data_IF_978674694249
#
_entry.id   IF_978674694249
#
_cell.length_a   1.000
_cell.length_b   1.000
_cell.length_c   1.000
_cell.angle_alpha   90.00
_cell.angle_beta   90.00
_cell.angle_gamma   90.00
#
_symmetry.space_group_name_H-M   'P 1'
#
loop_
_entity.id
_entity.type
_entity.pdbx_description
1 polymer ?
#
# COMPACT_ATOMS: atom_id res chain seq x y z
N UNK A 1 51.30 79.63 5.50
CA UNK A 1 51.71 78.08 5.71
C UNK A 1 51.03 77.00 6.80
N UNK A 2 50.59 77.96 7.96
CA UNK A 2 49.77 77.23 9.24
C UNK A 2 48.29 77.43 8.89
N UNK A 3 47.82 78.52 8.50
CA UNK A 3 46.39 78.52 7.95
C UNK A 3 45.60 77.72 7.25
N UNK A 4 46.71 77.31 5.78
CA UNK A 4 46.32 76.24 4.96
C UNK A 4 46.32 74.96 5.44
N UNK A 5 47.44 74.81 6.65
CA UNK A 5 47.28 73.22 6.83
C UNK A 5 45.82 72.68 7.66
N UNK A 6 45.96 73.98 8.76
CA UNK A 6 44.70 73.79 9.40
C UNK A 6 43.20 73.83 8.64
N UNK A 7 43.24 74.50 7.68
CA UNK A 7 42.32 73.71 6.56
C UNK A 7 41.94 73.02 5.38
N UNK A 8 42.79 72.52 5.39
CA UNK A 8 43.27 71.16 5.03
C UNK A 8 43.20 70.27 5.93
N UNK A 9 43.19 70.01 6.91
CA UNK A 9 43.14 68.99 8.12
C UNK A 9 41.46 69.07 8.49
N UNK A 10 41.12 70.36 8.75
CA UNK A 10 39.65 70.28 8.83
C UNK A 10 38.60 69.84 7.32
N UNK A 11 38.78 70.05 6.28
CA UNK A 11 38.29 69.49 4.98
C UNK A 11 38.66 67.98 4.93
N UNK A 12 39.59 67.27 5.77
CA UNK A 12 39.67 65.84 5.94
C UNK A 12 38.92 65.32 6.85
N UNK A 13 38.74 65.53 8.04
CA UNK A 13 37.96 65.69 8.94
C UNK A 13 36.59 65.47 8.47
N UNK A 14 36.13 66.22 7.99
CA UNK A 14 34.57 66.75 7.83
C UNK A 14 34.49 65.62 6.52
N UNK A 15 35.22 65.53 5.71
CA UNK A 15 34.90 64.46 4.87
C UNK A 15 35.03 63.09 5.34
N UNK A 16 35.55 62.77 6.38
CA UNK A 16 35.56 61.50 7.11
C UNK A 16 34.65 61.10 7.87
N UNK A 17 34.08 62.29 8.49
CA UNK A 17 32.90 62.49 9.20
C UNK A 17 31.46 61.82 8.12
N UNK A 18 31.57 63.15 7.18
CA UNK A 18 30.53 62.59 5.80
C UNK A 18 30.64 61.21 5.77
N UNK A 19 31.63 60.52 5.65
CA UNK A 19 31.87 59.69 4.84
C UNK A 19 31.33 58.00 6.02
N UNK A 20 31.77 58.51 7.41
CA UNK A 20 31.49 57.72 8.27
C UNK A 20 29.86 57.70 8.31
N UNK A 21 29.00 58.88 8.35
CA UNK A 21 27.60 59.00 8.08
C UNK A 21 26.97 58.19 7.57
N UNK A 22 27.76 58.45 5.85
CA UNK A 22 27.08 57.85 4.92
C UNK A 22 27.52 56.55 5.11
N UNK A 23 28.14 55.76 5.33
CA UNK A 23 28.65 54.58 5.64
C UNK A 23 27.39 54.15 6.85
N UNK A 24 27.65 54.49 8.14
CA UNK A 24 25.99 54.58 8.69
C UNK A 24 24.71 54.40 8.73
N UNK A 25 24.44 55.61 7.89
CA UNK A 25 23.23 55.27 7.17
C UNK A 25 23.07 54.34 6.15
N UNK A 26 24.24 53.82 5.56
CA UNK A 26 23.89 52.51 4.63
C UNK A 26 24.07 51.37 5.11
N UNK A 27 24.48 51.16 6.40
CA UNK A 27 24.31 49.67 7.21
C UNK A 27 23.28 49.70 7.92
N UNK A 28 22.81 50.86 8.29
CA UNK A 28 21.01 50.81 9.37
C UNK A 28 19.87 50.22 8.41
N UNK A 29 20.36 50.93 6.84
CA UNK A 29 19.07 50.69 5.84
C UNK A 29 19.20 49.28 4.95
N UNK A 30 20.97 48.56 5.21
CA UNK A 30 21.17 47.20 4.69
C UNK A 30 20.19 46.34 6.10
N UNK A 31 20.89 46.68 7.05
CA UNK A 31 20.10 45.99 8.77
C UNK A 31 18.80 45.71 8.20
N UNK A 32 18.44 47.07 7.98
CA UNK A 32 16.17 46.98 8.06
C UNK A 32 15.97 46.20 6.74
N UNK A 33 17.04 46.44 5.50
CA UNK A 33 16.49 45.45 4.60
C UNK A 33 16.54 43.82 5.18
N UNK A 34 17.47 43.54 5.90
CA UNK A 34 17.89 42.50 5.79
C UNK A 34 16.86 41.80 6.96
N UNK A 35 16.62 42.49 8.22
CA UNK A 35 15.50 42.16 8.84
C UNK A 35 13.98 41.46 7.99
N UNK A 36 14.00 43.19 7.34
CA UNK A 36 12.30 42.61 6.68
C UNK A 36 12.48 41.29 5.92
N UNK A 37 13.14 41.15 5.05
CA UNK A 37 13.62 40.20 4.26
C UNK A 37 13.44 38.71 5.07
N UNK A 38 13.92 39.18 6.22
CA UNK A 38 14.16 37.48 7.20
C UNK A 38 12.55 37.73 7.40
N UNK A 39 12.32 38.26 7.89
CA UNK A 39 10.33 37.96 8.71
C UNK A 39 9.76 37.77 7.61
N UNK A 40 10.12 38.24 6.07
CA UNK A 40 9.07 37.51 5.27
C UNK A 40 9.03 36.67 5.25
N UNK A 41 10.31 35.93 5.03
CA UNK A 41 11.04 35.08 4.95
C UNK A 41 10.19 33.43 6.26
N UNK A 42 10.38 33.84 7.17
CA UNK A 42 9.91 33.15 8.24
C UNK A 42 8.08 33.41 8.29
N UNK A 43 7.24 34.17 7.94
CA UNK A 43 6.13 34.23 7.68
C UNK A 43 5.58 33.64 6.84
N UNK A 44 6.61 33.41 5.39
CA UNK A 44 6.25 32.10 4.54
C UNK A 44 6.68 30.61 5.18
N UNK A 45 7.60 30.62 5.70
CA UNK A 45 7.55 29.31 6.33
C UNK A 45 6.38 29.10 7.35
N UNK A 46 6.01 29.52 8.23
CA UNK A 46 5.13 30.20 9.01
C UNK A 46 3.45 29.50 8.26
N UNK A 47 3.26 30.08 7.09
CA UNK A 47 2.27 30.25 6.14
C UNK A 47 2.28 28.85 5.68
N UNK A 48 3.37 28.12 5.15
CA UNK A 48 3.67 26.58 4.45
C UNK A 48 3.51 25.59 5.45
N UNK A 49 4.42 25.72 6.94
CA UNK A 49 3.55 24.66 8.15
C UNK A 49 2.25 24.86 8.52
N UNK A 50 1.41 25.90 8.83
CA UNK A 50 0.21 26.10 8.64
C UNK A 50 -0.81 25.20 7.61
N UNK A 51 -0.05 25.06 6.13
CA UNK A 51 -0.84 24.77 5.08
C UNK A 51 -0.74 23.08 5.13
N UNK A 52 0.51 22.68 5.30
CA UNK A 52 0.77 21.40 5.65
C UNK A 52 -0.13 20.61 7.35
N UNK A 53 0.19 21.79 7.92
CA UNK A 53 -0.86 20.93 8.61
C UNK A 53 -2.51 20.59 8.35
N UNK A 54 -2.66 21.51 7.88
CA UNK A 54 -4.54 21.38 7.21
C UNK A 54 -4.22 20.46 6.68
N UNK A 55 -3.19 19.73 5.87
CA UNK A 55 -3.58 18.82 4.60
C UNK A 55 -3.29 17.38 5.59
N UNK A 56 -2.61 17.41 6.44
CA UNK A 56 -2.36 16.49 7.51
C UNK A 56 -3.86 15.90 8.50
N UNK A 57 -4.13 17.36 8.93
CA UNK A 57 -5.80 17.48 9.35
C UNK A 57 -7.15 16.57 8.28
N UNK A 58 -6.96 17.26 7.03
CA UNK A 58 -7.49 16.94 6.30
C UNK A 58 -7.30 15.25 5.92
N UNK A 59 -6.76 15.20 5.80
CA UNK A 59 -6.55 13.41 5.80
C UNK A 59 -6.98 12.81 6.63
N UNK A 60 -7.01 13.27 7.96
CA UNK A 60 -7.50 12.79 9.54
C UNK A 60 -8.94 12.69 9.24
N UNK A 61 -9.73 13.59 8.92
CA UNK A 61 -10.52 13.93 8.98
C UNK A 61 -11.27 12.89 7.95
N UNK A 62 -10.73 12.72 6.54
CA UNK A 62 -10.90 11.53 5.84
C UNK A 62 -11.30 10.26 6.17
N UNK A 63 -10.00 9.57 6.98
CA UNK A 63 -9.91 8.86 7.79
C UNK A 63 -11.18 8.02 8.83
N UNK A 64 -11.49 9.43 9.02
CA UNK A 64 -12.52 9.04 10.63
C UNK A 64 -14.00 9.51 10.21
N UNK A 65 -14.34 9.39 8.15
CA UNK A 65 -15.60 9.52 7.98
C UNK A 65 -15.81 7.88 7.74
N UNK A 66 -16.96 7.79 8.41
CA UNK A 66 -17.89 5.84 8.50
C UNK A 66 -17.96 5.04 6.86
N UNK A 67 -17.69 6.24 5.89
CA UNK A 67 -17.88 5.46 4.50
C UNK A 67 -17.13 6.51 3.60
N UNK A 68 -16.71 5.89 2.60
CA UNK A 68 -15.73 7.47 1.75
C UNK A 68 -16.54 7.91 1.16
N UNK A 69 -16.33 9.26 0.93
CA UNK A 69 -17.39 10.43 0.68
C UNK A 69 -17.40 9.91 -1.11
N UNK A 70 -18.94 9.77 -1.74
CA UNK A 70 -18.61 9.03 -3.26
C UNK A 70 -19.24 10.51 -3.63
N UNK A 71 -19.94 11.76 -3.43
CA UNK A 71 -20.07 12.76 -4.27
C UNK A 71 -19.05 13.57 -4.75
N UNK A 72 -19.15 14.20 -5.76
CA UNK A 72 -18.38 15.48 -6.39
C UNK A 72 -18.36 16.74 -6.00
N UNK A 73 -18.90 17.30 -5.12
CA UNK A 73 -18.99 18.44 -4.60
C UNK A 73 -17.84 18.67 -3.68
N UNK A 74 -16.81 20.10 -3.60
CA UNK A 74 -16.22 20.00 -2.78
C UNK A 74 -16.91 19.81 -1.49
N UNK A 75 -16.18 19.17 -0.58
CA UNK A 75 -16.67 19.37 0.85
C UNK A 75 -15.29 20.58 1.54
N UNK A 76 -16.19 21.30 2.50
CA UNK A 76 -15.53 22.27 3.37
C UNK A 76 -15.93 21.94 5.05
N UNK A 77 -15.33 21.03 5.51
CA UNK A 77 -15.41 20.66 6.91
C UNK A 77 -15.49 21.92 7.59
N UNK A 78 -16.54 21.96 8.74
CA UNK A 78 -16.47 23.28 9.59
C UNK A 78 -15.94 23.60 10.30
N UNK A 79 -14.88 22.05 11.00
CA UNK A 79 -14.11 21.74 11.68
C UNK A 79 -12.28 22.48 11.69
N UNK A 80 -12.29 22.26 9.95
CA UNK A 80 -11.19 22.78 9.36
C UNK A 80 -11.03 23.74 8.49
N UNK A 81 -12.41 25.02 9.02
CA UNK A 81 -12.08 26.53 8.54
C UNK A 81 -11.60 26.96 9.50
N UNK A 82 -10.82 28.31 9.15
CA UNK A 82 -9.88 29.29 9.82
C UNK A 82 -9.46 28.78 11.57
N UNK A 83 -8.76 27.30 11.22
CA UNK A 83 -8.27 26.76 12.47
C UNK A 83 -7.16 27.74 12.94
N UNK A 84 -7.39 28.47 14.43
CA UNK A 84 -6.48 29.37 14.66
C UNK A 84 -5.65 27.62 15.01
N UNK A 85 -3.86 28.54 14.54
CA UNK A 85 -2.94 27.82 15.59
C UNK A 85 -1.58 29.21 15.86
N UNK A 86 -1.35 28.72 16.78
CA UNK A 86 -0.22 29.76 17.47
C UNK A 86 0.07 31.07 16.85
N UNK A 87 0.42 31.20 15.61
CA UNK A 87 1.21 32.03 14.80
C UNK A 87 0.45 32.38 12.80
N UNK A 88 -0.76 31.82 13.17
CA UNK A 88 -2.15 32.02 11.83
C UNK A 88 -2.96 31.43 11.89
N UNK A 89 -3.51 31.06 10.50
CA UNK A 89 -4.83 30.24 10.29
C UNK A 89 -4.79 29.11 9.59
N UNK A 90 -5.29 28.30 9.94
CA UNK A 90 -5.41 26.99 8.16
C UNK A 90 -6.95 27.18 7.99
N UNK A 91 -7.03 26.90 6.30
CA UNK A 91 -8.12 26.25 5.88
C UNK A 91 -8.75 24.93 4.89
N UNK A 92 -9.13 23.78 5.48
CA UNK A 92 -9.26 22.85 4.24
C UNK A 92 -10.45 22.70 3.30
N UNK A 93 -10.04 22.47 1.97
CA UNK A 93 -11.32 22.25 1.18
C UNK A 93 -10.75 20.23 1.05
N UNK A 94 -11.42 19.44 0.96
CA UNK A 94 -11.73 18.63 0.44
C UNK A 94 -12.30 18.25 -1.43
N UNK A 95 -11.67 18.22 -2.18
CA UNK A 95 -12.22 17.97 -3.77
C UNK A 95 -12.48 16.86 -4.05
N UNK A 96 -13.26 15.83 -4.32
CA UNK A 96 -13.88 14.62 -4.51
C UNK A 96 -13.36 14.73 -6.03
N UNK A 97 -12.36 13.64 -6.91
CA UNK A 97 -12.40 13.59 -8.13
C UNK A 97 -13.80 13.26 -8.95
N UNK A 98 -14.21 13.51 -10.21
CA UNK A 98 -15.46 13.80 -10.70
C UNK A 98 -15.85 12.03 -10.83
N UNK A 99 -15.20 11.06 -10.85
CA UNK A 99 -15.80 9.94 -11.45
C UNK A 99 -15.39 9.47 -10.08
N UNK A 100 -15.86 9.88 -8.61
CA UNK A 100 -15.89 9.25 -7.69
C UNK A 100 -17.55 8.35 -7.41
N UNK A 101 -18.51 8.93 -7.89
CA UNK A 101 -19.60 7.91 -7.78
C UNK A 101 -19.63 7.37 -9.11
N UNK A 102 -18.31 6.87 -9.95
CA UNK A 102 -18.91 5.55 -10.28
C UNK A 102 -17.50 4.54 -10.65
N UNK A 103 -16.66 5.15 -9.63
CA UNK A 103 -15.22 3.95 -9.29
C UNK A 103 -15.50 3.83 -7.90
N UNK A 104 -15.11 2.53 -7.75
CA UNK A 104 -15.25 1.59 -6.25
C UNK A 104 -13.87 2.00 -5.33
N UNK A 105 -12.58 2.85 -6.03
CA UNK A 105 -11.80 3.46 -5.39
C UNK A 105 -11.80 4.98 -5.41
N UNK A 106 -11.88 5.80 -4.32
CA UNK A 106 -12.15 7.21 -4.80
C UNK A 106 -11.12 7.60 -4.69
N UNK A 107 -11.01 9.24 -5.07
CA UNK A 107 -9.85 10.04 -5.13
C UNK A 107 -9.88 11.40 -4.47
N UNK A 108 -9.32 12.23 -3.87
CA UNK A 108 -9.49 13.34 -3.22
C UNK A 108 -8.36 14.18 -3.44
N UNK A 109 -8.72 15.28 -3.73
CA UNK A 109 -7.73 16.35 -3.66
C UNK A 109 -7.92 17.21 -2.27
N UNK A 110 -7.08 16.87 -1.56
CA UNK A 110 -7.27 17.72 -0.14
C UNK A 110 -6.31 19.40 -1.06
N UNK A 111 -6.79 20.48 -0.07
CA UNK A 111 -6.31 21.18 -0.70
C UNK A 111 -6.40 22.20 0.55
N UNK A 112 -5.36 22.36 1.30
CA UNK A 112 -5.12 23.67 2.36
C UNK A 112 -4.18 25.09 1.84
N UNK A 113 -4.82 26.13 3.24
CA UNK A 113 -4.52 27.16 2.77
C UNK A 113 -4.24 27.73 3.84
N UNK A 114 -2.97 27.98 4.13
CA UNK A 114 -1.78 28.48 5.12
C UNK A 114 -1.88 30.01 5.10
N UNK A 115 -2.28 30.76 6.39
CA UNK A 115 -2.20 32.12 6.52
C UNK A 115 -1.34 32.35 7.71
N UNK A 116 -0.34 33.33 7.65
CA UNK A 116 0.40 33.99 8.97
C UNK A 116 0.87 35.21 8.26
N UNK A 117 0.40 36.12 8.90
CA UNK A 117 0.70 37.45 8.91
C UNK A 117 0.43 38.23 7.52
N UNK A 118 -0.88 37.70 7.23
CA UNK A 118 -0.85 38.46 5.47
C UNK A 118 -0.48 37.65 4.52
N UNK A 119 0.33 36.80 4.72
CA UNK A 119 1.04 35.79 3.58
C UNK A 119 0.21 34.52 3.91
N UNK A 120 -0.26 34.47 2.31
CA UNK A 120 -0.43 32.78 2.19
C UNK A 120 0.12 31.96 1.34
N UNK A 121 -0.47 30.79 1.85
CA UNK A 121 0.79 29.47 0.86
C UNK A 121 -0.84 28.27 1.14
N UNK A 122 -0.55 28.04 -0.68
CA UNK A 122 -1.84 26.78 -0.82
C UNK A 122 -0.98 25.69 -1.22
N UNK A 123 -1.63 24.54 -0.55
CA UNK A 123 -0.94 23.02 -0.69
C UNK A 123 -2.02 22.51 -1.64
N UNK A 124 -1.59 21.45 -1.93
CA UNK A 124 -2.46 20.63 -2.41
C UNK A 124 -1.42 19.58 -2.50
N UNK A 125 -2.84 17.87 -1.89
CA UNK A 125 -2.39 16.29 -1.94
C UNK A 125 -3.53 15.75 -2.49
N UNK A 126 -3.34 15.23 -3.84
CA UNK A 126 -3.91 14.06 -4.22
C UNK A 126 -4.09 12.58 -3.85
N UNK A 127 -5.15 11.97 -3.09
CA UNK A 127 -4.94 10.82 -2.33
C UNK A 127 -5.89 9.81 -3.30
N UNK A 128 -5.11 8.46 -3.15
CA UNK A 128 -6.54 7.67 -2.92
C UNK A 128 -6.65 6.48 -2.51
N UNK A 129 -7.76 6.16 -2.02
CA UNK A 129 -8.23 4.84 -1.40
C UNK A 129 -7.14 3.76 -1.44
N UNK A 130 -6.48 3.50 -0.29
CA UNK A 130 -5.26 2.46 -0.45
C UNK A 130 -6.24 0.67 -0.38
N UNK A 131 -5.40 -0.36 -1.03
CA UNK A 131 -5.64 -1.85 -1.30
C UNK A 131 -4.32 -2.26 -0.85
N UNK A 132 -4.98 -3.72 -0.07
CA UNK A 132 -4.17 -4.72 -0.06
C UNK A 132 -3.47 -5.49 -1.26
N UNK A 133 -3.74 -4.89 -2.22
CA UNK A 133 -3.40 -5.91 -3.82
C UNK A 133 -2.08 -4.76 -3.74
N UNK A 134 -1.52 -3.73 -2.92
CA UNK A 134 -0.35 -3.31 -2.71
C UNK A 134 0.86 -3.76 -2.42
N UNK A 135 0.92 -4.76 -1.66
CA UNK A 135 1.44 -5.79 -0.92
C UNK A 135 1.78 -7.13 -1.81
N UNK A 136 3.63 -6.85 -1.77
CA UNK A 136 3.92 -8.35 -1.94
C UNK A 136 3.45 -9.57 -0.76
N UNK A 137 3.56 -9.38 0.14
CA UNK A 137 3.90 -9.75 1.39
C UNK A 137 2.52 -8.86 2.70
N UNK A 138 1.74 -9.47 3.29
CA UNK A 138 1.06 -8.75 4.09
C UNK A 138 0.72 -10.01 4.86
N UNK A 139 1.19 -9.99 6.57
CA UNK A 139 0.35 -10.94 7.29
C UNK A 139 -0.17 -10.10 8.78
N UNK A 140 -1.11 -10.73 9.41
CA UNK A 140 -1.32 -10.27 10.57
C UNK A 140 -0.65 -10.65 11.30
N UNK A 141 -0.41 -12.27 11.47
CA UNK A 141 0.25 -13.01 12.16
C UNK A 141 1.30 -13.90 11.49
N UNK A 142 2.72 -13.37 11.90
CA UNK A 142 3.88 -14.50 11.65
C UNK A 142 4.15 -15.77 12.09
N UNK A 143 3.42 -16.24 12.75
CA UNK A 143 2.95 -17.46 13.30
C UNK A 143 2.18 -18.57 12.57
N UNK A 144 2.06 -19.95 12.88
CA UNK A 144 0.84 -20.68 12.41
C UNK A 144 0.71 -21.58 13.03
N UNK A 145 -0.25 -22.90 13.16
CA UNK A 145 -0.89 -23.62 14.14
C UNK A 145 -0.22 -24.85 13.38
N UNK A 146 0.66 -25.98 14.67
CA UNK A 146 0.79 -26.99 14.50
C UNK A 146 0.23 -27.85 15.95
N UNK A 147 -0.90 -28.23 15.61
CA UNK A 147 -1.88 -28.68 16.55
C UNK A 147 -2.41 -27.78 17.75
N UNK A 148 -1.73 -27.98 18.73
CA UNK A 148 -2.16 -27.39 19.85
C UNK A 148 -1.26 -25.81 19.63
N UNK A 149 0.39 -26.12 19.33
CA UNK A 149 1.10 -25.03 19.40
C UNK A 149 1.30 -24.04 18.37
N UNK A 150 1.44 -22.78 18.43
CA UNK A 150 1.49 -21.70 17.39
C UNK A 150 3.16 -21.42 17.62
N UNK A 151 3.36 -21.54 16.65
CA UNK A 151 5.23 -21.50 15.78
C UNK A 151 5.48 -20.27 14.91
N UNK A 152 6.21 -19.84 15.24
CA UNK A 152 6.60 -18.80 14.74
C UNK A 152 7.54 -18.86 13.43
N UNK A 153 7.53 -18.40 12.42
CA UNK A 153 8.01 -18.25 10.97
C UNK A 153 9.00 -17.57 10.73
N UNK A 154 9.91 -18.33 10.42
CA UNK A 154 11.39 -17.95 9.64
C UNK A 154 11.39 -16.91 8.72
N UNK A 155 12.03 -15.47 8.07
CA UNK A 155 12.13 -15.00 6.85
C UNK A 155 13.87 -15.89 7.03
N UNK A 156 14.44 -16.55 5.96
CA UNK A 156 15.56 -17.19 6.17
C UNK A 156 16.50 -17.27 4.94
N UNK A 157 17.96 -17.42 4.85
CA UNK A 157 18.34 -17.07 3.92
C UNK A 157 17.99 -18.04 2.40
N UNK A 158 18.00 -17.04 1.54
CA UNK A 158 17.25 -18.18 0.08
C UNK A 158 15.95 -17.26 0.21
N UNK A 159 14.83 -16.43 1.50
CA UNK A 159 14.30 -16.07 1.00
C UNK A 159 14.58 -14.73 0.57
N UNK A 160 13.55 -14.41 -0.64
CA UNK A 160 13.87 -13.07 -1.59
C UNK A 160 12.29 -12.61 -1.99
N UNK A 161 11.67 -11.51 -1.14
CA UNK A 161 10.51 -10.74 -1.26
C UNK A 161 10.78 -9.28 -2.27
N UNK A 162 10.31 -9.09 -3.27
CA UNK A 162 10.58 -8.39 -4.45
C UNK A 162 9.98 -7.11 -4.27
N UNK A 163 8.97 -6.85 -3.77
CA UNK A 163 7.78 -6.34 -3.20
C UNK A 163 7.76 -5.52 -1.53
N UNK A 164 6.56 -4.60 -1.52
CA UNK A 164 6.31 -4.03 -0.04
C UNK A 164 5.76 -5.43 0.88
N UNK A 165 6.17 -5.71 1.86
CA UNK A 165 6.20 -6.36 3.03
C UNK A 165 5.88 -5.64 4.12
N UNK A 166 4.43 -5.93 4.81
CA UNK A 166 3.72 -5.74 5.81
C UNK A 166 3.49 -6.51 6.70
N UNK A 167 3.89 -6.88 8.13
CA UNK A 167 3.11 -7.90 9.59
C UNK A 167 3.02 -6.88 10.65
N UNK A 168 1.81 -7.09 11.29
CA UNK A 168 1.32 -6.70 12.89
C UNK A 168 2.01 -7.48 13.09
N UNK A 169 2.76 -8.43 13.32
CA UNK A 169 3.01 -9.03 13.88
C UNK A 169 4.75 -9.20 14.35
N UNK A 170 5.35 -9.91 15.00
CA UNK A 170 6.85 -10.09 14.86
C UNK A 170 7.64 -10.14 13.65
N UNK A 171 8.58 -9.87 13.23
CA UNK A 171 9.13 -9.87 11.78
C UNK A 171 10.79 -11.11 12.84
N UNK A 172 10.65 -12.25 12.25
CA UNK A 172 11.49 -13.01 12.43
C UNK A 172 12.39 -13.12 11.53
N UNK A 173 13.83 -13.00 11.95
CA UNK A 173 15.04 -12.92 10.47
C UNK A 173 15.31 -14.24 11.28
N UNK A 174 16.10 -15.24 10.28
CA UNK A 174 17.31 -16.05 10.29
C UNK A 174 18.17 -16.03 9.20
N UNK A 175 19.54 -16.17 8.95
CA UNK A 175 20.83 -16.10 8.43
C UNK A 175 20.47 -14.86 7.45
N UNK A 176 20.37 -14.46 6.11
CA UNK A 176 20.50 -13.74 5.16
C UNK A 176 19.28 -13.34 4.52
N UNK A 177 18.13 -13.02 4.53
CA UNK A 177 16.96 -12.79 3.54
C UNK A 177 16.80 -11.41 2.89
N UNK A 178 16.99 -11.18 1.93
CA UNK A 178 16.98 -9.94 1.12
C UNK A 178 15.11 -9.67 1.02
N UNK A 179 14.86 -8.33 1.24
CA UNK A 179 13.71 -7.39 0.97
C UNK A 179 14.20 -6.45 -0.11
N UNK A 180 13.31 -6.06 -0.92
CA UNK A 180 13.97 -5.30 -1.90
C UNK A 180 12.67 -3.87 -1.98
N UNK A 181 11.05 -4.42 -1.34
CA UNK A 181 10.65 -3.37 -1.05
C UNK A 181 10.71 -2.76 0.07
N UNK A 182 9.70 -1.55 0.26
CA UNK A 182 9.92 -1.12 1.87
C UNK A 182 8.93 -2.26 3.08
N UNK A 183 9.58 -2.65 4.12
CA UNK A 183 9.15 -3.34 5.25
C UNK A 183 9.10 -2.23 6.30
N UNK A 184 7.16 -2.88 6.52
CA UNK A 184 7.06 -2.48 7.93
C UNK A 184 6.63 -3.21 9.07
N UNK A 185 6.72 -3.05 10.20
CA UNK A 185 6.39 -3.92 11.12
C UNK A 185 5.20 -3.30 11.96
N UNK A 186 3.95 -4.03 12.36
CA UNK A 186 3.67 -2.57 13.78
C UNK A 186 4.63 -2.60 15.31
N UNK A 187 5.68 -3.97 15.32
CA UNK A 187 6.41 -4.28 16.29
C UNK A 187 7.39 -3.20 16.24
N UNK A 188 8.00 -2.75 17.37
CA UNK A 188 9.47 -1.81 17.41
C UNK A 188 10.83 -2.22 17.81
N UNK A 189 10.47 -3.92 17.11
CA UNK A 189 11.86 -4.31 17.12
C UNK A 189 11.74 -5.78 15.89
N UNK A 190 12.86 -6.56 15.58
CA UNK A 190 12.92 -7.54 15.12
C UNK A 190 13.52 -8.92 15.85
N UNK A 191 13.30 -9.84 15.89
CA UNK A 191 13.48 -11.50 16.37
C UNK A 191 14.31 -11.65 15.91
N UNK A 192 15.44 -12.21 16.04
CA UNK A 192 16.48 -12.86 15.26
C UNK A 192 17.27 -14.21 15.71
N UNK A 193 17.39 -14.97 14.84
CA UNK A 193 16.93 -16.83 15.31
C UNK A 193 18.99 -16.43 16.09
N UNK A 194 20.03 -15.92 15.74
CA UNK A 194 21.08 -15.91 16.04
C UNK A 194 21.65 -14.99 16.50
N UNK A 195 20.82 -14.09 17.06
CA UNK A 195 21.18 -12.92 18.09
C UNK A 195 21.44 -11.44 17.04
N UNK A 196 21.42 -11.88 15.91
CA UNK A 196 21.51 -10.39 15.02
C UNK A 196 22.79 -10.61 14.15
N UNK A 197 22.59 -9.12 13.36
CA UNK A 197 24.30 -9.12 12.04
C UNK A 197 25.16 -9.50 13.00
N UNK A 198 26.48 -9.88 12.69
CA UNK A 198 26.44 -10.60 11.07
C UNK A 198 25.69 -11.92 10.83
N UNK A 199 25.63 -13.06 12.10
CA UNK A 199 24.82 -14.22 12.02
C UNK A 199 23.47 -14.04 11.25
N UNK A 200 22.64 -13.28 11.81
CA UNK A 200 21.31 -12.61 10.60
C UNK A 200 21.30 -11.59 9.90
N UNK A 201 21.66 -11.16 9.07
CA UNK A 201 22.42 -9.92 8.33
C UNK A 201 21.37 -10.15 7.10
N UNK A 202 19.99 -9.44 7.45
CA UNK A 202 18.77 -9.14 6.19
C UNK A 202 19.19 -8.31 5.43
N UNK A 203 18.77 -8.21 4.19
CA UNK A 203 19.06 -6.64 3.34
C UNK A 203 17.74 -6.45 3.27
N UNK A 204 17.62 -4.80 3.88
CA UNK A 204 16.00 -4.04 3.67
C UNK A 204 16.53 -2.78 2.79
N UNK A 205 16.71 -3.14 1.20
CA UNK A 205 16.81 -2.52 0.16
C UNK A 205 16.07 -1.67 0.05
N UNK A 206 14.68 -1.42 0.17
CA UNK A 206 13.55 -0.78 -0.17
C UNK A 206 13.03 0.22 1.54
N UNK A 207 14.21 0.08 2.73
CA UNK A 207 14.21 0.47 3.85
C UNK A 207 13.05 -0.51 4.77
N UNK A 208 12.94 0.12 6.09
CA UNK A 208 12.12 -0.31 7.30
C UNK A 208 11.97 0.45 8.10
N UNK A 209 10.83 0.52 8.51
CA UNK A 209 10.04 1.08 9.64
C UNK A 209 9.12 -0.12 10.63
N UNK A 210 9.78 0.34 11.84
CA UNK A 210 9.49 -0.66 13.10
C UNK A 210 8.30 0.11 13.71
N UNK A 211 7.32 -0.58 13.95
CA UNK A 211 6.45 0.53 15.12
C UNK A 211 5.18 1.12 14.91
N UNK A 212 5.02 0.67 13.18
CA UNK A 212 3.91 1.72 12.41
C UNK A 212 2.58 1.18 13.34
N UNK A 213 1.59 1.80 12.39
CA UNK A 213 0.48 1.76 12.80
C UNK A 213 -0.59 0.30 12.44
N UNK A 214 -0.74 -1.07 13.64
CA UNK A 214 -1.70 -2.29 12.35
C UNK A 214 -1.95 -1.92 11.50
N UNK A 215 -2.32 -2.25 10.35
CA UNK A 215 -3.45 -2.92 9.30
C UNK A 215 -4.61 -3.72 9.61
N UNK A 216 -5.66 -3.19 9.97
CA UNK A 216 -6.17 -4.44 10.11
C UNK A 216 -7.29 -4.81 8.97
N UNK A 217 -6.88 -6.23 8.59
CA UNK A 217 -7.74 -7.25 7.90
C UNK A 217 -9.43 -7.23 7.66
N UNK A 218 -9.73 -6.54 6.40
CA UNK A 218 -11.53 -6.73 6.64
C UNK A 218 -11.81 -7.93 7.26
N UNK A 219 -12.77 -8.02 7.23
CA UNK A 219 -13.83 -9.26 8.34
C UNK A 219 -14.88 -9.74 6.98
N UNK A 220 -14.76 -9.33 6.25
CA UNK A 220 -15.96 -9.39 5.27
C UNK A 220 -15.73 -8.66 3.89
N UNK A 221 -16.20 -9.21 2.93
CA UNK A 221 -15.84 -9.25 1.69
C UNK A 221 -17.11 -8.25 0.61
N UNK A 222 -18.05 -7.25 1.57
CA UNK A 222 -19.17 -6.78 1.42
C UNK A 222 -18.36 -5.82 0.05
N UNK A 223 -17.96 -5.02 -0.04
CA UNK A 223 -17.48 -4.66 -1.81
C UNK A 223 -17.34 -5.43 -2.75
N UNK A 224 -16.64 -7.23 -2.77
CA UNK A 224 -16.39 -7.80 -3.99
C UNK A 224 -18.03 -8.43 -3.78
N UNK A 225 -19.31 -8.53 -3.01
CA UNK A 225 -20.50 -9.29 -2.50
C UNK A 225 -21.38 -8.55 -3.40
N UNK A 226 -21.41 -7.04 -3.12
CA UNK A 226 -21.70 -6.50 -4.12
C UNK A 226 -21.89 -5.94 -4.90
N UNK A 227 -20.44 -5.54 -5.33
CA UNK A 227 -20.18 -6.09 -7.45
C UNK A 227 -20.50 -7.00 -7.90
N UNK A 228 -20.50 -7.89 -7.13
CA UNK A 228 -21.12 -9.48 -8.11
C UNK A 228 -22.41 -9.73 -8.07
N UNK A 229 -23.39 -8.79 -6.91
CA UNK A 229 -24.55 -8.76 -6.74
C UNK A 229 -25.36 -7.61 -7.54
N UNK A 230 -24.21 -6.65 -7.84
CA UNK A 230 -24.81 -5.74 -8.80
C UNK A 230 -24.00 -5.25 -10.25
N UNK A 231 -24.46 -6.02 -11.35
CA UNK A 231 -23.72 -6.18 -12.52
C UNK A 231 -21.94 -7.38 -12.60
N UNK A 232 -22.56 -8.14 -11.85
CA UNK A 232 -20.74 -9.24 -11.30
C UNK A 232 -21.90 -10.52 -11.98
N UNK A 233 -21.31 -11.93 -11.22
CA UNK A 233 -21.16 -12.66 -11.22
C UNK A 233 -21.90 -13.23 -9.58
N UNK A 234 -22.75 -13.31 -9.23
CA UNK A 234 -23.33 -13.86 -7.90
C UNK A 234 -23.99 -15.19 -7.95
N UNK A 235 -23.32 -16.12 -7.18
CA UNK A 235 -23.36 -17.54 -7.14
C UNK A 235 -23.38 -17.94 -5.70
N UNK A 236 -24.26 -19.25 -5.68
CA UNK A 236 -24.22 -19.59 -4.10
C UNK A 236 -23.80 -20.88 -4.19
N UNK A 237 -23.14 -22.13 -3.01
CA UNK A 237 -22.72 -23.40 -3.25
C UNK A 237 -21.72 -23.74 -4.04
N UNK A 238 -21.15 -24.52 -3.79
CA UNK A 238 -19.29 -24.92 -4.10
C UNK A 238 -19.92 -24.82 -5.82
N UNK A 239 -18.79 -23.75 -6.24
CA UNK A 239 -18.44 -23.38 -7.87
C UNK A 239 -17.14 -23.99 -7.78
N UNK A 240 -16.81 -24.64 -8.96
CA UNK A 240 -16.05 -24.76 -9.97
C UNK A 240 -15.58 -23.68 -10.90
N UNK A 241 -14.60 -22.83 -11.23
CA UNK A 241 -14.63 -21.90 -12.20
C UNK A 241 -12.87 -22.71 -13.16
N UNK A 242 -12.98 -22.65 -14.02
CA UNK A 242 -11.77 -22.78 -14.91
C UNK A 242 -11.78 -21.22 -15.88
N UNK A 243 -11.08 -20.87 -15.39
CA UNK A 243 -10.48 -19.95 -16.30
C UNK A 243 -9.74 -19.77 -17.76
N UNK A 244 -10.59 -19.36 -19.29
CA UNK A 244 -10.17 -19.44 -20.18
C UNK A 244 -9.96 -18.57 -20.81
N UNK A 245 -8.55 -19.05 -21.90
CA UNK A 245 -7.40 -17.87 -22.18
C UNK A 245 -8.28 -16.74 -23.45
N UNK A 246 -9.54 -16.97 -23.56
CA UNK A 246 -10.26 -16.02 -24.89
C UNK A 246 -10.90 -15.28 -24.01
N UNK A 247 -10.75 -15.03 -23.09
CA UNK A 247 -11.85 -14.04 -21.76
C UNK A 247 -13.02 -14.64 -21.35
N UNK A 248 -13.21 -15.61 -21.46
CA UNK A 248 -14.13 -17.12 -20.81
C UNK A 248 -13.94 -17.59 -19.55
N UNK A 249 -15.27 -17.93 -18.53
CA UNK A 249 -14.76 -18.94 -17.42
C UNK A 249 -15.74 -19.93 -18.23
N UNK A 250 -15.35 -21.51 -17.82
CA UNK A 250 -16.13 -22.59 -17.65
C UNK A 250 -16.61 -23.23 -15.94
N UNK A 251 -17.92 -22.75 -15.86
CA UNK A 251 -18.60 -22.57 -14.60
C UNK A 251 -19.00 -23.77 -14.10
N UNK A 252 -19.13 -24.79 -13.05
CA UNK A 252 -19.92 -25.38 -12.41
C UNK A 252 -20.48 -25.11 -11.11
N UNK A 253 -21.57 -24.99 -11.21
CA UNK A 253 -22.69 -24.60 -9.90
C UNK A 253 -23.96 -25.41 -9.85
N UNK A 254 -23.95 -26.02 -9.20
CA UNK A 254 -24.85 -27.22 -8.44
C UNK A 254 -26.14 -26.36 -8.50
N UNK A 255 -26.17 -25.14 -7.87
CA UNK A 255 -27.27 -24.57 -7.65
C UNK A 255 -27.99 -23.64 -8.33
N UNK A 256 -27.33 -23.80 -9.60
CA UNK A 256 -27.41 -22.13 -10.63
C UNK A 256 -27.76 -23.34 -11.90
N UNK A 257 -27.97 -25.28 -11.51
CA UNK A 257 -27.71 -25.75 -12.77
C UNK A 257 -26.61 -26.09 -13.42
N UNK A 258 -25.90 -25.71 -13.66
CA UNK A 258 -24.79 -25.32 -14.45
C UNK A 258 -23.30 -26.22 -14.55
N UNK A 259 -23.55 -26.77 -15.50
CA UNK A 259 -22.50 -28.23 -15.64
C UNK A 259 -21.37 -27.80 -16.80
N UNK A 260 -20.28 -27.46 -16.38
CA UNK A 260 -19.04 -26.63 -17.16
C UNK A 260 -19.87 -25.29 -18.11
N UNK A 261 -20.28 -24.44 -17.64
CA UNK A 261 -21.24 -23.69 -18.41
C UNK A 261 -20.17 -22.49 -18.96
N UNK A 262 -20.13 -22.64 -19.95
CA UNK A 262 -18.95 -21.69 -20.52
C UNK A 262 -20.16 -20.02 -20.44
N UNK A 263 -19.59 -19.23 -20.02
CA UNK A 263 -19.91 -17.52 -19.39
C UNK A 263 -18.74 -16.74 -20.10
N UNK A 264 -18.87 -15.52 -20.37
CA UNK A 264 -18.05 -14.35 -20.24
C UNK A 264 -17.91 -13.82 -18.62
N UNK A 265 -16.59 -13.03 -18.99
CA UNK A 265 -16.08 -12.45 -17.60
C UNK A 265 -17.34 -11.39 -17.42
N UNK A 266 -17.89 -11.28 -16.14
CA UNK A 266 -18.54 -9.99 -16.15
C UNK A 266 -18.28 -8.57 -16.10
N UNK A 267 -18.80 -7.91 -16.65
CA UNK A 267 -18.26 -6.60 -17.29
C UNK A 267 -17.81 -5.50 -15.98
N UNK A 268 -18.34 -5.58 -15.03
CA UNK A 268 -17.41 -5.30 -14.01
C UNK A 268 -16.28 -6.35 -13.14
N UNK A 269 -15.81 -7.15 -13.47
CA UNK A 269 -15.16 -8.11 -12.95
C UNK A 269 -14.70 -8.40 -11.91
N UNK A 270 -16.44 -8.65 -11.44
CA UNK A 270 -16.78 -9.17 -9.82
C UNK A 270 -17.44 -10.74 -10.05
N UNK A 271 -16.82 -11.69 -9.27
CA UNK A 271 -17.31 -13.27 -9.26
C UNK A 271 -17.27 -13.07 -7.50
N UNK A 272 -18.23 -13.34 -7.00
CA UNK A 272 -18.24 -13.79 -5.84
C UNK A 272 -19.94 -15.42 -5.73
N UNK A 273 -19.12 -16.09 -4.95
CA UNK A 273 -19.63 -17.52 -4.04
C UNK A 273 -19.99 -17.17 -2.49
N UNK A 274 -21.01 -17.50 -2.74
CA UNK A 274 -21.86 -17.01 -0.66
C UNK A 274 -22.27 -18.82 -0.20
N UNK A 275 -21.81 -19.17 0.55
CA UNK A 275 -22.54 -20.56 1.42
C UNK A 275 -21.57 -21.74 0.81
N UNK A 276 -20.19 -21.53 -0.44
CA UNK A 276 -19.93 -22.82 -1.06
C UNK A 276 -18.44 -22.23 -0.98
N UNK A 277 -17.29 -23.15 -1.09
CA UNK A 277 -16.29 -23.01 -1.64
C UNK A 277 -15.73 -22.94 -3.20
N UNK A 278 -14.98 -22.24 -3.35
CA UNK A 278 -14.20 -22.13 -5.15
C UNK A 278 -13.60 -23.20 -5.18
N UNK A 279 -13.18 -23.46 -6.43
CA UNK A 279 -12.32 -23.89 -7.16
C UNK A 279 -12.07 -23.60 -8.17
N UNK A 280 -10.70 -23.02 -8.32
CA UNK A 280 -10.04 -22.06 -9.71
C UNK A 280 -9.05 -23.27 -10.14
N UNK A 281 -9.08 -22.61 -11.25
CA UNK A 281 -7.88 -23.10 -12.42
C UNK A 281 -7.33 -21.96 -13.73
N UNK A 282 -6.92 -22.28 -14.28
CA UNK A 282 -6.99 -21.88 -15.46
C UNK A 282 -5.82 -20.78 -16.48
N UNK A 283 -6.58 -19.91 -17.02
CA UNK A 283 -5.59 -18.74 -18.00
C UNK A 283 -6.63 -18.08 -18.20
N UNK A 284 -5.94 -16.63 -17.08
CA UNK A 284 -7.36 -15.23 -17.19
C UNK A 284 -6.56 -14.52 -18.78
N UNK A 285 -7.90 -14.12 -19.44
CA UNK A 285 -7.45 -13.16 -20.29
C UNK A 285 -8.67 -11.66 -20.00
N UNK A 286 -8.07 -10.74 -19.20
CA UNK A 286 -8.79 -9.48 -18.52
C UNK A 286 -8.58 -9.08 -16.95
N UNK A 287 -9.88 -8.81 -16.75
CA UNK A 287 -9.81 -8.65 -15.03
C UNK A 287 -10.75 -8.55 -14.51
N UNK A 288 -10.54 -9.18 -13.28
CA UNK A 288 -11.57 -10.15 -12.74
C UNK A 288 -10.86 -10.30 -10.75
N UNK A 289 -11.99 -10.28 -9.95
CA UNK A 289 -11.89 -11.45 -8.72
C UNK A 289 -13.17 -12.19 -9.01
N UNK A 290 -12.30 -13.03 -7.97
CA UNK A 290 -13.32 -14.00 -7.72
C UNK A 290 -13.31 -13.71 -6.32
N UNK A 291 -14.35 -14.07 -5.60
CA UNK A 291 -14.87 -14.05 -4.35
C UNK A 291 -15.05 -14.93 -3.52
N UNK A 292 -14.76 -15.13 -2.15
CA UNK A 292 -15.75 -16.37 -1.62
C UNK A 292 -16.38 -16.28 0.08
N UNK A 293 -17.65 -16.68 0.60
CA UNK A 293 -17.68 -16.32 2.04
C UNK A 293 -16.95 -17.69 3.01
N UNK A 294 -16.21 -19.09 1.98
CA UNK A 294 -15.42 -20.14 2.53
C UNK A 294 -14.74 -20.06 1.94
N UNK A 295 -13.55 -21.39 1.47
CA UNK A 295 -11.81 -21.67 1.11
C UNK A 295 -12.48 -21.69 -0.39
N UNK A 296 -11.42 -20.99 -0.57
CA UNK A 296 -10.84 -20.81 -2.23
C UNK A 296 -9.71 -21.68 -2.48
N UNK A 297 -9.57 -23.00 -3.47
CA UNK A 297 -9.00 -23.86 -3.42
C UNK A 297 -8.42 -23.90 -5.59
N UNK A 298 -7.05 -23.72 -4.76
CA UNK A 298 -5.93 -23.88 -6.37
C UNK A 298 -6.04 -24.71 -6.54
N UNK A 299 -6.58 -25.68 -7.67
CA UNK A 299 -6.76 -27.11 -8.43
C UNK A 299 -4.94 -27.03 -9.28
N UNK A 300 -4.56 -26.15 -9.93
CA UNK A 300 -4.02 -26.37 -10.78
C UNK A 300 -3.15 -24.80 -11.34
N UNK A 301 -2.14 -24.32 -12.26
CA UNK A 301 -2.11 -23.31 -12.94
C UNK A 301 -3.29 -22.26 -12.83
N UNK A 302 -2.48 -21.05 -12.67
CA UNK A 302 -3.57 -19.91 -12.30
C UNK A 302 -2.73 -18.97 -13.32
N UNK A 303 -2.80 -18.63 -14.35
CA UNK A 303 -2.07 -18.16 -14.97
C UNK A 303 -1.94 -16.93 -16.08
N UNK A 304 -1.86 -15.70 -16.27
CA UNK A 304 -2.09 -14.56 -17.47
C UNK A 304 -1.97 -15.11 -18.51
N UNK A 305 -2.62 -14.67 -19.51
CA UNK A 305 -2.75 -15.02 -21.23
C UNK A 305 -1.60 -13.96 -21.37
N UNK A 306 -1.64 -13.12 -21.07
CA UNK A 306 -0.02 -11.69 -21.02
C UNK A 306 0.73 -11.75 -20.67
N UNK A 307 1.39 -12.49 -19.87
CA UNK A 307 2.45 -12.58 -18.97
C UNK A 307 2.83 -10.93 -18.64
N UNK A 308 2.82 -10.71 -17.82
CA UNK A 308 3.67 -9.02 -17.17
C UNK A 308 4.75 -9.15 -17.25
N UNK A 309 6.00 -10.49 -17.34
CA UNK A 309 7.56 -10.19 -16.90
C UNK A 309 7.86 -10.67 -18.84
N UNK A 310 6.66 -11.05 -19.71
CA UNK A 310 7.08 -10.83 -20.60
C UNK A 310 6.44 -9.30 -21.74
N UNK A 311 4.93 -8.84 -21.04
CA UNK A 311 4.78 -7.75 -21.22
C UNK A 311 4.57 -7.34 -20.15
N UNK A 312 5.27 -5.69 -19.94
CA UNK A 312 4.94 -5.26 -18.75
C UNK A 312 3.65 -3.96 -18.75
N UNK A 313 2.96 -3.87 -20.09
CA UNK A 313 1.83 -3.39 -20.91
C UNK A 313 0.61 -4.44 -20.43
N UNK A 314 0.97 -5.58 -20.20
CA UNK A 314 -0.26 -6.49 -19.93
C UNK A 314 -1.39 -5.87 -18.63
N UNK A 315 -2.94 -6.54 -19.08
CA UNK A 315 -4.11 -5.56 -18.34
C UNK A 315 -4.74 -6.67 -17.87
N UNK A 316 -3.77 -7.81 -17.84
CA UNK A 316 -4.81 -9.16 -16.98
C UNK A 316 -4.66 -8.83 -15.69
N UNK A 317 -4.91 -9.15 -14.61
CA UNK A 317 -5.34 -8.36 -13.36
C UNK A 317 -6.66 -9.95 -12.41
N UNK A 318 -5.73 -10.53 -11.79
CA UNK A 318 -6.58 -11.57 -11.29
C UNK A 318 -6.39 -11.38 -9.41
N UNK A 319 -7.83 -10.90 -8.60
CA UNK A 319 -7.94 -11.09 -6.96
C UNK A 319 -8.57 -12.49 -6.98
N UNK A 320 -7.91 -13.17 -5.93
CA UNK A 320 -8.56 -14.06 -5.33
C UNK A 320 -8.90 -14.27 -3.63
N UNK A 321 -9.87 -13.94 -3.74
CA UNK A 321 -10.28 -13.81 -1.82
C UNK A 321 -11.42 -14.44 -1.57
N UNK A 322 -10.64 -15.09 -0.07
CA UNK A 322 -11.55 -15.68 0.65
C UNK A 322 -11.92 -15.41 1.96
N UNK A 323 -13.40 -15.25 2.35
CA UNK A 323 -13.31 -14.77 3.91
C UNK A 323 -12.46 -16.37 4.60
N UNK A 324 -12.66 -17.26 4.50
CA UNK A 324 -12.32 -18.19 4.45
C UNK A 324 -10.40 -18.48 4.50
N UNK A 325 -10.10 -20.01 3.86
CA UNK A 325 -8.79 -20.01 3.74
C UNK A 325 -8.61 -19.79 2.00
N UNK A 326 -7.43 -19.82 1.36
CA UNK A 326 -6.69 -20.01 0.20
C UNK A 326 -5.71 -21.04 0.26
N UNK A 327 -6.47 -22.31 -0.30
CA UNK A 327 -5.67 -23.75 -0.01
C UNK A 327 -5.75 -23.79 -1.19
N UNK A 328 -3.89 -24.10 -1.82
CA UNK A 328 -3.62 -24.82 -2.84
C UNK A 328 -4.05 -26.35 -2.37
N UNK A 329 -4.59 -27.39 -3.17
CA UNK A 329 -4.85 -28.87 -3.42
C UNK A 329 -3.75 -29.28 -3.52
N UNK A 330 -3.46 -30.58 -2.47
CA UNK A 330 -2.63 -31.44 -2.68
C UNK A 330 -2.51 -32.37 -4.10
N UNK A 331 -3.16 -32.11 -4.89
CA UNK A 331 -3.50 -33.08 -6.21
C UNK A 331 -2.48 -31.62 -7.38
N UNK A 332 -2.42 -30.52 -6.84
CA UNK A 332 -1.86 -29.81 -7.71
C UNK A 332 -0.54 -30.49 -8.15
N UNK A 333 -0.04 -29.96 -9.69
CA UNK A 333 0.99 -30.26 -10.48
C UNK A 333 2.07 -30.24 -9.55
N UNK A 334 3.39 -30.58 -10.15
CA UNK A 334 4.35 -30.60 -9.75
C UNK A 334 5.21 -29.62 -9.49
N UNK A 335 5.23 -28.76 -10.49
CA UNK A 335 5.89 -27.16 -10.33
C UNK A 335 4.31 -26.46 -10.38
N UNK A 336 3.82 -25.60 -9.63
CA UNK A 336 2.71 -24.53 -9.62
C UNK A 336 3.02 -23.22 -10.13
N UNK A 337 2.28 -22.38 -10.66
CA UNK A 337 2.73 -20.87 -10.79
C UNK A 337 0.84 -20.29 -10.63
N UNK A 338 0.93 -19.35 -9.34
CA UNK A 338 -0.34 -18.57 -9.61
C UNK A 338 0.10 -17.19 -9.91
N UNK A 339 -0.93 -16.58 -11.02
CA UNK A 339 -0.73 -15.36 -11.14
C UNK A 339 -1.46 -14.60 -10.89
N UNK A 340 -1.62 -14.11 -9.28
CA UNK A 340 -2.79 -13.13 -8.67
C UNK A 340 -2.58 -12.76 -7.34
N UNK A 341 -3.05 -11.18 -7.32
CA UNK A 341 -2.81 -10.91 -5.71
C UNK A 341 -4.15 -12.08 -5.07
N UNK A 342 -3.41 -12.22 -3.95
CA UNK A 342 -4.20 -13.43 -3.05
C UNK A 342 -4.48 -13.16 -1.84
N UNK A 343 -5.57 -13.17 -1.68
CA UNK A 343 -5.96 -12.63 0.31
C UNK A 343 -6.91 -13.78 0.86
N UNK A 344 -6.36 -14.24 1.98
CA UNK A 344 -7.00 -15.22 3.14
C UNK A 344 -7.52 -14.63 4.30
N UNK A 345 -8.80 -14.03 4.54
CA UNK A 345 -9.08 -13.71 5.56
C UNK A 345 -9.65 -14.15 6.84
N UNK A 346 -9.78 -15.67 6.71
CA UNK A 346 -10.00 -17.05 7.44
C UNK A 346 -8.81 -16.95 8.45
N UNK A 347 -7.82 -17.53 7.79
CA UNK A 347 -6.23 -17.61 8.17
C UNK A 347 -5.32 -17.81 7.47
N UNK A 348 -5.07 -19.02 6.70
CA UNK A 348 -4.10 -18.71 5.41
C UNK A 348 -3.94 -19.03 4.43
N UNK A 349 -2.84 -18.62 3.82
CA UNK A 349 -2.27 -19.24 2.17
C UNK A 349 -1.66 -20.22 2.70
N UNK A 350 -2.23 -21.91 2.27
CA UNK A 350 -1.42 -23.07 2.88
C UNK A 350 -2.01 -23.81 1.62
N UNK A 351 -0.69 -24.69 1.56
CA UNK A 351 -0.48 -26.39 0.99
C UNK A 351 -1.66 -27.36 1.51
N UNK A 352 -2.54 -27.77 1.06
CA UNK A 352 -3.34 -28.92 1.68
C UNK A 352 -2.78 -30.22 2.36
N UNK A 353 -2.59 -30.70 3.56
CA UNK A 353 -1.75 -31.86 3.85
C UNK A 353 -0.49 -31.36 4.00
N UNK A 354 0.17 -30.04 3.81
CA UNK A 354 1.87 -29.42 3.99
C UNK A 354 2.59 -30.45 4.65
N UNK A 355 1.84 -31.39 5.44
CA UNK A 355 3.28 -32.05 6.24
C UNK A 355 3.72 -33.31 5.94
N UNK A 356 2.40 -34.00 5.12
CA UNK A 356 2.09 -35.48 4.64
C UNK A 356 2.89 -35.45 3.24
N UNK A 357 2.40 -34.72 2.24
CA UNK A 357 3.09 -34.80 0.70
C UNK A 357 4.13 -35.01 0.90
N UNK A 358 4.42 -35.11 -0.82
CA UNK A 358 5.63 -35.59 -1.40
C UNK A 358 6.30 -34.10 -1.44
N UNK A 359 7.86 -34.33 -1.42
CA UNK A 359 8.54 -32.66 -1.89
C UNK A 359 8.03 -33.02 -3.59
N UNK A 360 7.56 -31.46 -3.71
CA UNK A 360 7.23 -30.77 -5.12
C UNK A 360 8.16 -29.74 -5.34
N UNK A 361 7.89 -29.28 -6.70
CA UNK A 361 8.67 -28.47 -7.48
C UNK A 361 8.51 -27.21 -6.58
N UNK A 362 8.64 -26.28 -7.67
CA UNK A 362 8.53 -25.00 -7.12
C UNK A 362 6.80 -24.17 -7.25
N UNK A 363 6.47 -23.66 -6.11
CA UNK A 363 5.59 -22.67 -6.32
C UNK A 363 5.75 -21.16 -6.46
N UNK A 364 5.70 -20.78 -7.78
CA UNK A 364 5.73 -19.51 -8.32
C UNK A 364 4.09 -18.96 -7.43
N UNK A 365 4.65 -17.80 -7.19
CA UNK A 365 3.28 -16.75 -7.52
C UNK A 365 3.66 -15.23 -7.67
N UNK A 366 3.38 -15.11 -8.95
CA UNK A 366 3.62 -13.47 -9.32
C UNK A 366 1.75 -12.59 -8.89
N UNK A 367 2.67 -11.60 -7.73
CA UNK A 367 1.50 -10.95 -7.34
C UNK A 367 2.01 -11.14 -5.83
N UNK A 368 0.66 -10.95 -5.12
CA UNK A 368 0.71 -10.88 -3.70
C UNK A 368 -0.19 -11.94 -2.74
N UNK A 369 0.81 -11.96 -1.65
CA UNK A 369 0.17 -12.67 -0.85
C UNK A 369 -0.17 -11.92 0.66
N UNK A 370 -1.37 -11.82 1.10
CA UNK A 370 -2.46 -11.31 1.88
C UNK A 370 -2.97 -12.41 3.18
N UNK A 371 -2.72 -12.34 3.90
CA UNK A 371 -3.06 -13.59 4.67
C UNK A 371 -3.41 -12.90 6.36
N UNK A 372 -3.83 -13.69 7.13
CA UNK A 372 -4.30 -13.48 8.76
C UNK A 372 -2.79 -13.62 8.93
N UNK A 373 -3.08 -15.17 8.92
CA UNK A 373 -1.81 -16.35 9.81
C UNK A 373 -0.89 -16.44 8.75
N UNK A 374 0.64 -16.86 8.68
CA UNK A 374 0.90 -17.49 7.90
C UNK A 374 0.75 -18.99 7.35
N UNK A 375 0.26 -19.36 6.09
CA UNK A 375 0.59 -20.60 5.68
C UNK A 375 1.56 -21.14 5.45
N UNK A 376 1.86 -22.69 6.19
CA UNK A 376 2.96 -23.63 6.00
C UNK A 376 2.50 -23.54 4.08
N UNK A 377 3.53 -23.81 3.25
CA UNK A 377 3.10 -24.57 2.07
C UNK A 377 3.99 -26.01 1.57
N UNK A 378 5.11 -26.69 2.76
CA UNK A 378 5.74 -27.55 2.53
C UNK A 378 6.37 -27.76 4.52
N UNK A 379 7.34 -28.62 4.54
CA UNK A 379 8.25 -29.11 5.51
C UNK A 379 9.54 -29.51 5.10
N UNK A 380 10.82 -28.41 5.83
CA UNK A 380 11.97 -29.13 5.60
C UNK A 380 12.88 -29.56 6.89
N UNK A 381 13.88 -30.10 6.79
CA UNK A 381 14.60 -30.80 8.17
C UNK A 381 15.38 -29.24 8.81
N UNK A 382 14.94 -29.12 9.74
CA UNK A 382 15.63 -27.81 10.49
C UNK A 382 17.38 -28.35 10.59
N UNK A 383 18.12 -28.93 10.52
CA UNK A 383 19.01 -29.24 10.45
C UNK A 383 19.94 -29.67 9.34
N UNK A 384 19.31 -29.85 8.17
CA UNK A 384 19.90 -29.92 6.89
C UNK A 384 19.33 -29.16 5.95
N UNK A 385 18.35 -28.53 6.17
CA UNK A 385 17.59 -27.60 5.05
C UNK A 385 17.16 -28.71 4.08
N UNK A 386 17.20 -30.21 4.14
CA UNK A 386 16.58 -30.74 2.96
C UNK A 386 14.80 -30.81 3.23
N UNK A 387 14.32 -30.28 1.96
CA UNK A 387 12.94 -30.44 1.93
C UNK A 387 12.46 -31.88 1.75
N UNK A 388 11.40 -32.11 2.98
CA UNK A 388 10.47 -33.20 2.94
C UNK A 388 9.31 -33.40 2.43
N UNK A 389 8.33 -31.77 2.08
CA UNK A 389 7.00 -32.09 1.96
C UNK A 389 6.62 -30.57 1.15
N UNK A 390 5.63 -30.70 -0.08
CA UNK A 390 5.59 -28.92 -0.38
C UNK A 390 6.08 -28.47 -1.47
N UNK A 391 6.11 -27.71 -1.36
CA UNK A 391 7.26 -26.88 -2.69
C UNK A 391 8.33 -26.23 -2.38
N UNK A 392 9.01 -25.37 -3.18
CA UNK A 392 9.74 -24.17 -2.78
C UNK A 392 9.23 -23.35 -2.98
N UNK A 393 9.47 -22.32 -2.22
CA UNK A 393 8.53 -20.83 -2.69
C UNK A 393 9.57 -20.13 -3.70
N UNK A 394 9.12 -19.19 -4.50
CA UNK A 394 9.16 -18.58 -5.54
C UNK A 394 8.21 -17.18 -5.30
N UNK A 395 8.46 -16.49 -4.70
CA UNK A 395 7.29 -15.29 -4.55
C UNK A 395 7.67 -14.09 -5.29
N UNK A 396 7.34 -13.16 -6.95
CA UNK A 396 7.65 -12.12 -7.35
C UNK A 396 6.29 -11.60 -7.04
N UNK A 397 6.68 -10.10 -6.78
CA UNK A 397 5.67 -9.10 -6.70
C UNK A 397 5.17 -8.55 -8.37
N UNK A 398 4.26 -8.45 -8.67
CA UNK A 398 3.75 -7.94 -9.64
C UNK A 398 3.49 -6.27 -9.28
N UNK A 399 4.77 -5.82 -9.57
CA UNK A 399 4.76 -4.17 -9.60
C UNK A 399 3.67 -3.12 -9.92
N UNK A 400 2.73 -4.31 -11.65
CA UNK A 400 1.78 -3.28 -11.64
C UNK A 400 0.45 -2.99 -10.57
N UNK A 401 0.57 -3.71 -9.31
CA UNK A 401 -0.35 -3.38 -8.60
C UNK A 401 -0.22 -2.55 -7.26
N UNK A 402 0.87 -1.69 -7.77
CA UNK A 402 0.88 -0.61 -6.74
C UNK A 402 -0.06 0.58 -7.98
N UNK A 403 -0.01 0.07 -8.79
CA UNK A 403 -1.23 1.28 -9.58
C UNK A 403 -2.44 0.59 -10.13
N UNK A 404 -2.36 -0.67 -10.35
CA UNK A 404 -3.58 -1.36 -10.45
C UNK A 404 -3.93 -2.74 -10.35
N UNK A 405 -5.20 -2.22 -8.93
CA UNK A 405 -5.42 -3.49 -8.51
C UNK A 405 -6.24 -4.21 -8.91
N UNK A 406 -6.42 -5.65 -8.64
CA UNK A 406 -7.74 -6.67 -9.09
C UNK A 406 -9.17 -5.88 -8.96
N UNK A 407 -10.38 -5.67 -10.01
CA UNK A 407 -11.52 -4.83 -9.44
C UNK A 407 -12.21 -5.35 -8.12
N UNK A 408 -12.21 -4.28 -7.38
CA UNK A 408 -13.31 -4.23 -6.28
C UNK A 408 -12.31 -5.59 -5.00
N UNK A 409 -10.97 -5.05 -5.43
CA UNK A 409 -9.92 -5.92 -4.25
C UNK A 409 -10.23 -4.66 -3.19
N UNK A 410 -9.88 -5.58 -1.92
CA UNK A 410 -10.52 -5.07 -0.09
C UNK A 410 -9.11 -4.04 -0.24
N UNK A 411 -9.96 -2.94 0.02
CA UNK A 411 -9.40 -1.56 0.94
C UNK A 411 -7.93 -1.98 2.10
N UNK A 412 -7.33 -1.21 2.55
CA UNK A 412 -7.17 -1.32 3.78
C UNK A 412 -7.33 -0.43 4.60
N UNK A 413 -8.45 0.72 4.03
CA UNK A 413 -9.14 1.55 5.21
C UNK A 413 -8.36 3.07 5.45
N UNK A 414 -7.27 2.72 4.50
CA UNK A 414 -6.28 4.26 4.80
C UNK A 414 -6.19 4.77 3.24
N UNK A 415 -5.57 5.64 2.75
CA UNK A 415 -5.57 6.37 1.71
C UNK A 415 -3.89 6.62 1.79
N UNK A 416 -3.49 6.85 0.67
CA UNK A 416 -1.71 6.92 -0.20
C UNK A 416 -1.84 8.25 -0.69
N UNK A 417 -0.62 9.12 -0.60
CA UNK A 417 -0.27 9.68 -1.23
C UNK A 417 -0.31 9.63 -2.81
N UNK A 418 -0.84 10.15 -3.76
CA UNK A 418 -0.52 10.07 -5.02
C UNK A 418 0.48 10.98 -5.85
N UNK A 419 0.21 12.39 -5.58
CA UNK A 419 0.81 13.57 -5.58
C UNK A 419 0.90 14.42 -4.80
N UNK A 420 1.95 15.18 -4.40
CA UNK A 420 1.97 16.72 -3.62
C UNK A 420 2.37 17.49 -4.72
N UNK A 421 1.62 18.80 -4.36
CA UNK A 421 2.14 20.14 -5.61
C UNK A 421 1.61 21.33 -4.27
N UNK A 422 2.54 22.41 -4.29
CA UNK A 422 2.56 23.66 -3.59
C UNK A 422 1.95 24.07 -5.34
N UNK A 423 0.86 25.38 -4.50
CA UNK A 423 0.09 25.62 -5.84
C UNK A 423 0.85 27.49 -5.50
N UNK A 424 1.16 28.41 -6.56
CA UNK A 424 1.40 29.67 -6.18
C UNK A 424 0.79 30.72 -6.74
#
# INVERSE_FOLDING_TARGET
MVILRKAIFLVIVYGIVVVLIILGASLAVKIVSQKRLLDIHQYNLEALYLAEAGLDRGLVWLRDQASYPSGTAPILPSELQNVELERGTFSVTIDPYDNNPSVYLKRYRIISVGVSHGIQRNLSLDIMIDTFARYAYFTDDEHFWIGWWKVPVWFKGGDHIQGPLHTNSHLHISEDPIFDGMVRTADNYIVYYHGGPPQDNPQFNGGLELGVDPIYLPSQLTTLKNAASSGGLYLTGDTTIVLKDDGTMEVTNAAKGWYNQVVPLPSNGAVFVSGGNVYVEGTLKGRLSIGTDRDLVVKNNILYKDNPEDNPSSQDMLGLIAEGDVVISKDAPYDLEIDASIMALGDSFIVEEWWKGPPKGTLKVLGGIIQKERGPVGTFNGSTGEKLSGYTKDYVYDERLKDKNPPYYPATGDYIVVLWRESI
#
